data_IF_230713604375
#
_entry.id   IF_230713604375
#
_cell.length_a   1.000
_cell.length_b   1.000
_cell.length_c   1.000
_cell.angle_alpha   90.00
_cell.angle_beta   90.00
_cell.angle_gamma   90.00
#
_symmetry.space_group_name_H-M   'P 1'
#
loop_
_entity.id
_entity.type
_entity.pdbx_description
1 polymer ?
#
# COMPACT_ATOMS: atom_id res chain seq x y z
N UNK A 1 -25.94 -31.54 -20.93
CA UNK A 1 -25.88 -30.17 -20.65
C UNK A 1 -25.16 -29.72 -19.72
N UNK A 2 -24.42 -28.93 -19.95
CA UNK A 2 -23.33 -27.99 -19.00
C UNK A 2 -24.40 -27.60 -17.62
N UNK A 3 -23.89 -27.98 -16.88
CA UNK A 3 -24.79 -27.54 -15.56
C UNK A 3 -24.61 -26.02 -15.56
N UNK A 4 -25.89 -25.31 -15.24
CA UNK A 4 -25.56 -24.06 -15.09
C UNK A 4 -24.24 -23.45 -13.76
N UNK A 5 -23.69 -23.05 -13.99
CA UNK A 5 -22.42 -22.61 -13.02
C UNK A 5 -22.77 -21.91 -11.99
N UNK A 6 -23.28 -21.05 -12.22
CA UNK A 6 -24.05 -20.01 -11.49
C UNK A 6 -25.23 -20.11 -10.93
N UNK A 7 -26.01 -20.71 -11.44
CA UNK A 7 -27.26 -21.23 -10.34
C UNK A 7 -27.53 -20.41 -9.08
N UNK A 8 -26.35 -20.62 -8.20
CA UNK A 8 -26.60 -20.17 -6.98
C UNK A 8 -25.92 -19.49 -6.67
N UNK A 9 -25.39 -18.36 -8.15
CA UNK A 9 -24.64 -16.75 -7.70
C UNK A 9 -25.33 -15.56 -7.75
N UNK A 10 -25.03 -14.89 -6.82
CA UNK A 10 -25.77 -13.55 -6.85
C UNK A 10 -25.59 -12.61 -8.43
N UNK A 11 -26.91 -12.01 -8.77
CA UNK A 11 -26.82 -10.93 -9.91
C UNK A 11 -25.59 -10.51 -10.02
N UNK A 12 -25.66 -9.39 -8.81
CA UNK A 12 -24.07 -8.41 -8.89
C UNK A 12 -23.09 -8.85 -7.59
N UNK A 13 -22.06 -8.03 -7.33
CA UNK A 13 -21.66 -7.68 -6.44
C UNK A 13 -20.79 -6.45 -6.32
N UNK A 14 -20.43 -6.24 -5.33
CA UNK A 14 -20.07 -4.71 -4.91
C UNK A 14 -18.57 -4.97 -4.44
N UNK A 15 -17.65 -4.35 -5.19
CA UNK A 15 -16.00 -4.21 -4.87
C UNK A 15 -15.94 -2.62 -4.21
N UNK A 16 -15.14 -2.87 -3.37
CA UNK A 16 -14.90 -1.55 -2.71
C UNK A 16 -13.52 -1.27 -2.74
N UNK A 17 -13.38 -0.16 -2.56
CA UNK A 17 -12.02 0.37 -2.90
C UNK A 17 -11.69 1.59 -1.49
N UNK A 18 -10.05 1.55 -0.90
CA UNK A 18 -9.98 2.88 -0.15
C UNK A 18 -9.87 3.97 -1.26
N UNK A 19 -9.71 5.19 -0.52
CA UNK A 19 -9.78 5.93 -1.66
C UNK A 19 -8.11 6.54 -1.88
N UNK A 20 -7.50 6.91 -2.98
CA UNK A 20 -6.42 7.85 -3.04
C UNK A 20 -6.48 9.11 -3.58
N UNK A 21 -5.44 9.65 -2.73
CA UNK A 21 -5.08 11.35 -3.42
C UNK A 21 -5.36 11.61 -4.25
N UNK A 22 -5.53 10.82 -5.20
CA UNK A 22 -6.13 10.73 -6.83
C UNK A 22 -7.66 10.50 -6.82
N UNK A 23 -8.51 11.20 -5.98
CA UNK A 23 -9.73 10.40 -6.17
C UNK A 23 -10.43 10.34 -7.36
N UNK A 24 -10.36 11.18 -8.06
CA UNK A 24 -11.23 11.33 -9.50
C UNK A 24 -10.82 10.82 -10.36
N UNK A 25 -9.31 10.60 -10.27
CA UNK A 25 -8.81 9.66 -11.42
C UNK A 25 -9.09 7.46 -11.33
N UNK A 26 -9.21 7.82 -9.81
CA UNK A 26 -9.43 6.40 -9.02
C UNK A 26 -10.45 5.38 -9.80
N UNK A 27 -11.18 6.27 -9.56
CA UNK A 27 -12.53 5.49 -10.17
C UNK A 27 -12.53 5.16 -11.93
N UNK A 28 -11.83 6.24 -12.85
CA UNK A 28 -11.47 5.49 -14.37
C UNK A 28 -10.28 4.52 -13.98
N UNK A 29 -9.14 4.07 -12.80
CA UNK A 29 -8.49 3.20 -13.00
C UNK A 29 -9.06 1.98 -12.89
N UNK A 30 -10.19 1.93 -12.10
CA UNK A 30 -10.98 1.19 -11.51
C UNK A 30 -11.61 0.15 -12.62
N UNK A 31 -12.07 1.48 -13.49
CA UNK A 31 -12.83 0.53 -14.51
C UNK A 31 -12.75 -0.88 -15.40
N UNK A 32 -11.43 -0.87 -16.01
CA UNK A 32 -10.91 -1.70 -16.77
C UNK A 32 -10.56 -2.91 -15.60
N UNK A 33 -10.60 -2.91 -14.48
CA UNK A 33 -10.55 -4.27 -13.26
C UNK A 33 -11.99 -4.17 -13.31
N UNK A 34 -12.63 -3.47 -12.90
CA UNK A 34 -14.22 -4.32 -12.93
C UNK A 34 -14.45 -4.83 -14.31
N UNK A 35 -14.19 -4.29 -15.31
CA UNK A 35 -14.61 -5.23 -16.74
C UNK A 35 -14.46 -6.71 -16.60
N UNK A 36 -12.91 -6.51 -16.29
CA UNK A 36 -12.30 -7.79 -16.56
C UNK A 36 -12.69 -9.01 -15.22
N UNK A 37 -12.84 -8.28 -14.21
CA UNK A 37 -13.92 -9.24 -13.53
C UNK A 37 -15.39 -9.63 -13.60
N UNK A 38 -16.02 -8.64 -14.34
CA UNK A 38 -17.43 -9.01 -14.97
C UNK A 38 -17.42 -9.96 -15.90
N UNK A 39 -16.37 -9.85 -17.24
CA UNK A 39 -16.33 -10.91 -18.41
C UNK A 39 -15.86 -12.39 -17.69
N UNK A 40 -14.60 -12.24 -16.46
CA UNK A 40 -14.85 -13.55 -16.07
C UNK A 40 -15.47 -14.28 -15.16
N UNK A 41 -16.16 -13.52 -14.79
CA UNK A 41 -17.42 -13.72 -13.54
C UNK A 41 -18.96 -14.23 -13.78
N UNK A 42 -19.31 -13.57 -14.97
CA UNK A 42 -20.58 -13.96 -16.21
C UNK A 42 -21.75 -13.18 -14.79
N UNK A 43 -21.39 -12.30 -14.20
CA UNK A 43 -22.10 -11.49 -13.42
C UNK A 43 -21.91 -9.85 -13.23
N UNK A 44 -22.68 -8.75 -12.62
CA UNK A 44 -22.54 -7.18 -12.93
C UNK A 44 -20.98 -7.23 -11.43
N UNK A 45 -20.77 -6.34 -11.81
CA UNK A 45 -19.43 -5.67 -10.50
C UNK A 45 -19.74 -4.58 -10.58
N UNK A 46 -20.24 -4.12 -9.17
CA UNK A 46 -20.16 -2.58 -9.30
C UNK A 46 -18.80 -2.32 -8.26
N UNK A 47 -17.86 -1.21 -8.97
CA UNK A 47 -16.99 -0.87 -7.86
C UNK A 47 -16.99 0.54 -7.28
N UNK A 48 -17.21 0.59 -5.95
CA UNK A 48 -17.34 1.78 -5.48
C UNK A 48 -16.09 1.96 -4.29
N UNK A 49 -15.67 3.72 -4.54
CA UNK A 49 -14.55 4.21 -3.65
C UNK A 49 -15.24 4.60 -2.24
N UNK A 50 -14.41 4.25 -1.02
CA UNK A 50 -15.34 4.62 0.13
C UNK A 50 -14.23 6.05 0.35
N UNK A 51 -14.83 7.05 1.54
CA UNK A 51 -14.68 8.79 1.89
C UNK A 51 -13.24 8.35 2.79
N UNK A 52 -13.27 7.23 3.61
CA UNK A 52 -12.15 6.68 3.89
C UNK A 52 -11.96 4.92 4.01
N UNK A 53 -10.87 4.49 5.00
CA UNK A 53 -10.49 3.18 5.14
C UNK A 53 -12.04 2.98 5.82
N UNK A 54 -12.18 3.31 6.93
CA UNK A 54 -12.73 3.09 8.50
C UNK A 54 -14.30 2.67 7.62
N UNK A 55 -14.63 3.84 5.96
CA UNK A 55 -16.22 3.46 5.79
C UNK A 55 -15.80 1.83 4.82
N UNK A 56 -14.29 1.70 4.17
CA UNK A 56 -14.84 0.33 3.42
C UNK A 56 -14.96 -1.10 4.59
N UNK A 57 -14.03 -0.57 5.96
CA UNK A 57 -14.32 -2.03 7.21
C UNK A 57 -15.84 -1.67 7.24
N UNK A 58 -16.44 -0.74 7.33
CA UNK A 58 -18.04 -0.79 7.70
C UNK A 58 -18.45 -1.50 6.77
N UNK A 59 -18.09 -0.97 5.72
CA UNK A 59 -19.32 -1.44 4.10
C UNK A 59 -19.40 -2.73 4.09
N UNK A 60 -17.98 -3.29 4.02
CA UNK A 60 -17.49 -5.12 4.49
C UNK A 60 -18.29 -5.45 5.10
N UNK A 61 -18.25 -5.04 6.72
CA UNK A 61 -18.44 -5.41 7.75
C UNK A 61 -20.61 -5.62 7.78
N UNK A 62 -20.79 -4.71 6.85
CA UNK A 62 -22.28 -4.60 7.17
C UNK A 62 -23.24 -5.47 5.98
N UNK A 63 -22.18 -5.61 4.91
CA UNK A 63 -22.51 -5.99 3.93
C UNK A 63 -22.84 -5.37 2.70
N UNK A 64 -22.86 -3.91 2.89
CA UNK A 64 -22.69 -3.31 1.95
C UNK A 64 -21.94 -3.12 0.35
N UNK A 65 -20.16 -3.63 0.78
CA UNK A 65 -19.55 -4.34 -0.09
C UNK A 65 -19.28 -5.78 0.34
N UNK A 66 -19.16 -6.54 -1.14
CA UNK A 66 -19.21 -7.85 -0.66
C UNK A 66 -17.88 -8.72 -1.15
N UNK A 67 -16.88 -7.35 -1.92
CA UNK A 67 -15.09 -7.48 -1.74
C UNK A 67 -14.52 -6.30 -1.77
N UNK A 68 -13.38 -6.43 -0.80
CA UNK A 68 -12.51 -5.12 -0.56
C UNK A 68 -11.45 -5.10 -0.95
N UNK A 69 -10.80 -3.94 -1.49
CA UNK A 69 -9.46 -3.57 -1.58
C UNK A 69 -8.44 -3.30 -0.18
N UNK A 70 -7.83 -3.86 0.60
CA UNK A 70 -7.62 -3.88 1.91
C UNK A 70 -5.76 -3.40 1.98
N UNK A 71 -5.39 -2.59 2.64
CA UNK A 71 -4.41 -2.58 3.21
C UNK A 71 -4.08 -3.39 4.22
N UNK A 72 -2.74 -4.13 5.13
CA UNK A 72 -3.01 -5.18 6.27
C UNK A 72 -3.38 -4.80 7.29
N UNK A 73 -3.68 -3.26 7.92
CA UNK A 73 -4.46 -2.77 9.20
C UNK A 73 -5.53 -2.55 8.89
N UNK A 74 -6.41 -2.60 7.58
CA UNK A 74 -7.86 -2.93 6.80
C UNK A 74 -8.23 -3.78 7.25
N UNK A 75 -7.80 -5.29 6.72
CA UNK A 75 -8.58 -6.58 6.85
C UNK A 75 -8.13 -7.02 8.49
N UNK A 76 -7.24 -6.39 9.39
CA UNK A 76 -7.03 -6.89 10.80
C UNK A 76 -8.52 -6.07 11.30
N UNK A 77 -8.33 -4.77 11.29
CA UNK A 77 -9.35 -4.14 11.94
C UNK A 77 -10.48 -4.51 11.57
N UNK A 78 -11.07 -5.02 10.77
CA UNK A 78 -12.24 -5.00 10.06
C UNK A 78 -12.77 -6.34 10.41
N UNK A 79 -12.03 -7.50 10.72
CA UNK A 79 -11.60 -8.75 10.95
C UNK A 79 -12.01 -8.77 12.43
N UNK A 80 -11.52 -7.64 13.30
CA UNK A 80 -11.38 -7.35 14.77
C UNK A 80 -13.00 -6.88 15.14
N UNK A 81 -13.68 -6.30 14.24
CA UNK A 81 -14.81 -5.36 14.56
C UNK A 81 -15.92 -5.78 14.35
N UNK A 82 -15.37 -6.64 13.15
CA UNK A 82 -17.06 -7.83 12.61
C UNK A 82 -16.73 -9.32 12.42
N UNK A 83 -16.13 -9.85 12.58
CA UNK A 83 -15.39 -11.24 12.61
C UNK A 83 -15.75 -11.83 10.69
N UNK A 84 -16.26 -11.41 10.09
CA UNK A 84 -17.42 -12.11 8.91
C UNK A 84 -16.24 -11.46 7.83
N UNK A 85 -15.31 -10.92 8.03
CA UNK A 85 -14.06 -10.45 7.01
C UNK A 85 -13.20 -11.34 6.23
N UNK A 86 -13.12 -12.21 5.30
CA UNK A 86 -11.53 -13.15 5.23
C UNK A 86 -10.93 -12.49 4.45
N UNK A 87 -9.49 -13.09 4.47
CA UNK A 87 -9.12 -12.95 3.40
C UNK A 87 -8.98 -13.52 2.03
N UNK A 88 -9.23 -13.09 0.97
CA UNK A 88 -9.68 -14.05 -0.11
C UNK A 88 -8.01 -14.08 -1.04
N UNK A 89 -7.31 -12.97 -1.66
CA UNK A 89 -6.29 -12.94 -2.34
C UNK A 89 -5.38 -11.97 -1.22
N UNK A 90 -3.76 -11.86 -1.98
CA UNK A 90 -2.82 -10.91 -1.76
C UNK A 90 -1.82 -10.71 -2.41
N UNK A 91 -1.60 -9.34 -2.70
CA UNK A 91 -0.85 -8.73 -3.87
C UNK A 91 0.50 -9.45 -3.44
N UNK A 92 1.61 -9.93 -4.77
CA UNK A 92 2.79 -10.08 -4.97
C UNK A 92 2.98 -8.38 -4.99
N UNK A 93 4.00 -8.12 -4.40
CA UNK A 93 5.22 -6.99 -5.04
C UNK A 93 6.16 -7.69 -5.24
N UNK A 94 6.67 -7.09 -6.72
CA UNK A 94 8.36 -7.05 -6.72
C UNK A 94 9.17 -8.70 -6.13
N UNK A 95 7.70 -9.88 -6.13
CA UNK A 95 7.93 -10.97 -5.97
C UNK A 95 8.50 -11.42 -4.61
N UNK A 96 7.64 -10.70 -3.37
CA UNK A 96 7.63 -10.85 -1.92
C UNK A 96 5.75 -10.25 -1.51
N UNK A 97 5.06 -11.25 -1.11
CA UNK A 97 3.91 -11.11 -0.10
C UNK A 97 4.43 -10.22 0.76
N UNK A 98 5.32 -9.80 1.17
CA UNK A 98 5.44 -9.04 2.42
C UNK A 98 6.32 -7.45 2.29
N UNK A 99 6.39 -6.55 3.12
CA UNK A 99 6.84 -5.61 3.23
C UNK A 99 7.30 -5.05 4.27
N UNK A 100 8.40 -4.64 4.47
CA UNK A 100 8.96 -3.88 5.55
C UNK A 100 8.43 -2.67 6.16
N UNK A 101 7.71 -2.28 7.31
CA UNK A 101 7.07 -1.15 7.85
C UNK A 101 8.84 0.17 7.94
N UNK A 102 8.17 1.44 7.13
CA UNK A 102 9.79 1.99 7.74
C UNK A 102 9.24 3.27 8.36
N UNK A 103 9.89 4.06 9.03
CA UNK A 103 9.95 5.41 9.43
C UNK A 103 10.77 6.41 9.75
N UNK A 104 10.45 7.42 9.74
CA UNK A 104 11.39 8.62 9.06
C UNK A 104 12.10 9.35 10.61
N UNK A 105 13.09 9.39 11.02
CA UNK A 105 13.63 10.22 12.05
C UNK A 105 15.30 11.29 11.31
N UNK A 106 15.11 12.07 12.10
CA UNK A 106 16.20 12.90 12.27
C UNK A 106 17.31 12.81 13.39
N UNK A 107 17.09 11.62 13.97
CA UNK A 107 17.85 11.13 15.54
C UNK A 107 18.63 9.64 14.96
N UNK A 108 19.62 9.42 14.09
CA UNK A 108 19.58 8.05 13.37
C UNK A 108 20.59 7.42 14.62
N UNK A 109 21.55 8.40 15.49
CA UNK A 109 22.27 7.68 16.69
C UNK A 109 20.94 6.89 17.68
N UNK A 110 19.63 7.44 17.80
CA UNK A 110 18.96 7.15 18.61
C UNK A 110 18.70 5.60 17.57
N UNK A 111 17.90 5.81 16.47
CA UNK A 111 17.19 4.38 16.02
C UNK A 111 17.82 3.58 15.00
N UNK A 112 18.65 4.18 14.88
CA UNK A 112 19.61 3.47 13.55
C UNK A 112 20.01 2.53 14.51
N UNK A 113 20.59 1.10 13.91
CA UNK A 113 21.13 0.10 14.41
C UNK A 113 22.63 -0.34 14.01
N UNK A 114 22.86 -0.07 12.87
CA UNK A 114 23.51 0.44 11.70
C UNK A 114 24.00 1.94 11.94
N UNK A 115 25.24 2.12 10.61
CA UNK A 115 25.78 3.30 10.34
C UNK A 115 24.75 3.64 9.19
N UNK A 116 24.25 5.08 9.42
CA UNK A 116 23.09 5.13 7.85
C UNK A 116 23.97 5.50 6.85
N UNK A 117 23.20 4.98 5.71
CA UNK A 117 23.93 5.05 3.96
C UNK A 117 23.20 6.51 4.03
N UNK A 118 24.14 6.95 3.24
CA UNK A 118 23.56 8.14 2.37
C UNK A 118 23.02 7.51 0.96
N UNK A 119 22.09 8.22 0.18
CA UNK A 119 21.34 7.90 -1.40
C UNK A 119 21.05 6.19 -1.04
N UNK A 120 20.31 5.33 -0.17
CA UNK A 120 20.42 4.14 -0.13
C UNK A 120 19.02 4.30 0.33
N UNK A 121 18.19 2.50 0.05
CA UNK A 121 17.07 2.34 0.49
C UNK A 121 17.15 0.98 1.02
N UNK A 122 16.22 0.26 1.97
CA UNK A 122 15.86 -0.61 2.37
C UNK A 122 14.43 -1.76 1.59
N UNK A 123 15.08 -2.67 1.46
CA UNK A 123 14.13 -3.66 0.18
C UNK A 123 13.50 -4.77 1.47
N UNK A 124 12.45 -5.00 0.64
CA UNK A 124 11.91 -6.54 1.19
C UNK A 124 12.60 -7.92 -0.43
N UNK A 125 13.60 -8.33 0.03
CA UNK A 125 13.79 -9.27 -0.98
C UNK A 125 13.57 -10.71 -0.07
N UNK A 126 12.87 -11.11 -0.58
CA UNK A 126 12.49 -12.75 -0.24
C UNK A 126 12.16 -12.91 1.14
N UNK A 127 11.74 -11.99 1.82
CA UNK A 127 11.84 -11.63 3.31
C UNK A 127 12.61 -11.28 4.37
N UNK A 128 13.93 -11.18 3.59
CA UNK A 128 14.99 -9.96 4.09
C UNK A 128 14.69 -8.78 4.17
N UNK A 129 15.40 -7.98 4.91
CA UNK A 129 15.81 -6.37 4.79
C UNK A 129 17.06 -6.32 3.98
N UNK A 130 17.07 -5.83 2.36
CA UNK A 130 18.76 -5.27 1.80
C UNK A 130 18.34 -4.05 1.83
N UNK A 131 19.74 -3.37 2.21
CA UNK A 131 20.13 -2.12 1.65
C UNK A 131 20.70 -1.98 0.66
N UNK A 132 20.26 -1.12 -0.44
CA UNK A 132 20.30 -1.20 -2.29
C UNK A 132 20.46 0.28 -2.59
N UNK A 133 21.45 0.87 -3.54
CA UNK A 133 21.33 2.20 -4.15
C UNK A 133 20.18 3.24 -4.25
N UNK A 134 19.65 4.10 -4.11
CA UNK A 134 18.46 4.57 -4.20
C UNK A 134 17.85 4.82 -5.58
N UNK A 135 18.68 4.56 -6.33
CA UNK A 135 18.35 4.69 -7.81
C UNK A 135 17.88 2.79 -8.42
N UNK A 136 18.25 1.74 -7.60
CA UNK A 136 18.28 0.35 -7.91
C UNK A 136 16.94 0.02 -7.21
N UNK A 137 16.54 0.83 -6.12
CA UNK A 137 15.60 0.94 -5.44
C UNK A 137 13.94 0.48 -6.18
N UNK A 138 13.58 -0.65 -6.26
CA UNK A 138 12.18 -0.45 -6.81
C UNK A 138 11.04 0.64 -6.58
N UNK A 139 11.01 0.87 -5.55
CA UNK A 139 9.98 2.00 -4.61
C UNK A 139 11.25 3.21 -4.68
N UNK A 140 10.16 4.13 -5.47
CA UNK A 140 10.43 5.28 -5.50
C UNK A 140 11.10 6.16 -3.77
N UNK A 141 12.19 6.88 -3.59
CA UNK A 141 12.71 7.14 -2.54
C UNK A 141 13.18 8.49 -2.09
N UNK A 142 12.95 9.31 -0.83
CA UNK A 142 12.99 10.40 -0.41
C UNK A 142 14.28 11.21 -1.49
N UNK A 143 14.42 12.31 -2.34
CA UNK A 143 15.17 12.80 -2.94
C UNK A 143 15.79 12.07 -4.12
N UNK A 144 14.89 11.26 -4.92
CA UNK A 144 14.87 10.47 -5.98
C UNK A 144 13.49 10.89 -6.81
N UNK A 145 14.41 11.27 -7.86
CA UNK A 145 12.98 11.97 -9.07
C UNK A 145 12.91 10.99 -10.57
N UNK A 146 11.99 10.99 -11.48
CA UNK A 146 12.21 10.60 -12.48
C UNK A 146 11.97 11.87 -13.47
N UNK A 147 14.18 11.28 -14.41
CA UNK A 147 14.02 12.63 -15.29
C UNK A 147 13.61 12.12 -16.74
N UNK A 148 14.34 12.45 -17.36
CA UNK A 148 14.31 12.44 -19.08
C UNK A 148 14.74 10.42 -19.31
N UNK A 149 16.08 10.29 -18.31
CA UNK A 149 16.66 9.03 -18.90
C UNK A 149 16.28 7.65 -17.33
N UNK A 150 15.45 8.49 -17.08
CA UNK A 150 14.88 7.41 -15.42
C UNK A 150 15.00 8.25 -14.04
N UNK A 151 15.46 7.19 -13.19
CA UNK A 151 15.58 7.61 -11.80
C UNK A 151 16.86 8.30 -11.87
N UNK A 152 17.04 9.74 -10.73
CA UNK A 152 18.02 10.27 -10.46
C UNK A 152 18.27 10.72 -9.37
N UNK A 153 19.19 11.21 -8.61
CA UNK A 153 19.39 11.77 -7.21
C UNK A 153 19.42 13.37 -7.39
N UNK A 154 19.26 13.87 -6.41
CA UNK A 154 19.70 15.65 -6.50
C UNK A 154 18.07 16.61 -6.78
N UNK A 155 16.98 15.70 -6.49
CA UNK A 155 15.50 16.42 -6.80
C UNK A 155 15.75 17.76 -6.33
N UNK A 156 15.24 19.12 -6.55
CA UNK A 156 15.55 20.92 -6.59
C UNK A 156 13.85 21.01 -6.66
N UNK A 157 13.72 21.39 -5.19
CA UNK A 157 12.00 22.24 -5.42
C UNK A 157 11.75 23.34 -6.10
N UNK A 158 10.27 23.40 -6.67
CA UNK A 158 10.28 24.91 -7.96
C UNK A 158 10.85 26.10 -7.09
N UNK A 159 11.57 26.44 -5.81
CA UNK A 159 12.17 27.73 -5.37
C UNK A 159 13.81 27.40 -5.28
N UNK A 160 14.49 26.39 -6.20
CA UNK A 160 15.85 25.98 -6.14
C UNK A 160 16.51 24.97 -5.11
N UNK A 161 16.01 25.48 -3.75
CA UNK A 161 16.70 24.37 -2.97
C UNK A 161 16.45 22.57 -3.60
N UNK A 162 18.02 22.29 -3.12
CA UNK A 162 18.39 21.49 -3.30
C UNK A 162 17.76 20.15 -2.37
N UNK A 163 17.40 19.14 -2.20
CA UNK A 163 17.06 17.84 -1.65
C UNK A 163 17.96 17.35 -1.31
N UNK A 164 18.34 16.94 -0.37
CA UNK A 164 19.10 15.73 -0.26
C UNK A 164 18.91 14.33 -0.50
N UNK A 165 19.43 13.41 -1.42
CA UNK A 165 19.04 12.02 -1.06
C UNK A 165 18.81 10.79 -0.52
N UNK A 166 18.79 11.29 0.68
CA UNK A 166 18.71 10.86 2.12
C UNK A 166 19.47 9.97 2.65
N UNK A 167 19.34 9.12 3.86
CA UNK A 167 19.61 8.20 4.43
C UNK A 167 18.72 6.88 4.72
N UNK A 168 19.40 5.78 4.56
CA UNK A 168 18.47 4.60 5.51
C UNK A 168 19.44 4.12 6.09
N UNK A 169 19.09 3.35 7.04
CA UNK A 169 19.68 1.99 8.09
C UNK A 169 18.48 1.21 8.62
N UNK A 170 19.15 0.30 9.42
CA UNK A 170 18.38 -0.83 10.01
C UNK A 170 17.64 -0.32 10.96
N UNK A 171 16.78 0.04 11.18
CA UNK A 171 15.65 0.31 12.61
C UNK A 171 15.45 -0.78 13.26
N UNK A 172 14.95 -0.52 14.56
CA UNK A 172 14.63 -1.52 15.90
C UNK A 172 13.19 -1.08 16.35
N UNK A 173 12.06 -1.35 16.27
CA UNK A 173 11.07 -1.28 16.82
C UNK A 173 10.94 -1.18 17.89
N UNK A 174 11.58 -1.87 18.77
CA UNK A 174 11.68 -1.87 20.23
C UNK A 174 12.23 -0.07 20.60
N UNK A 175 12.94 0.76 19.76
CA UNK A 175 13.53 1.75 19.93
C UNK A 175 12.61 2.35 19.77
N UNK A 176 11.41 2.52 18.90
CA UNK A 176 10.23 3.17 18.70
C UNK A 176 9.07 3.02 19.85
N UNK A 177 8.76 2.10 20.94
CA UNK A 177 8.16 2.65 21.75
C UNK A 177 8.24 3.57 22.73
N UNK A 178 7.38 4.29 22.76
CA UNK A 178 7.25 5.57 23.64
C UNK A 178 8.08 6.80 23.15
N UNK A 179 8.40 6.73 21.84
CA UNK A 179 9.07 7.74 21.05
C UNK A 179 7.91 8.45 20.23
N UNK A 180 8.54 9.79 20.10
CA UNK A 180 7.17 10.64 18.97
C UNK A 180 8.09 10.63 17.91
N UNK A 181 7.65 9.47 16.91
CA UNK A 181 8.40 9.58 15.84
C UNK A 181 6.76 9.75 14.74
N UNK A 182 7.86 10.69 13.72
CA UNK A 182 6.47 11.32 12.19
C UNK A 182 6.04 9.99 11.55
N UNK A 183 5.23 9.75 11.53
CA UNK A 183 4.37 8.80 10.55
C UNK A 183 3.50 9.81 9.29
N UNK A 184 3.15 9.48 8.26
CA UNK A 184 2.19 9.56 7.30
C UNK A 184 0.74 9.45 7.72
N UNK A 185 0.36 8.64 8.38
CA UNK A 185 -1.29 8.47 8.64
C UNK A 185 -0.97 7.46 9.80
N UNK A 186 -2.14 7.48 10.61
CA UNK A 186 -2.22 6.28 11.50
C UNK A 186 -2.72 5.40 11.27
N UNK A 187 -2.98 4.59 9.64
CA UNK A 187 -3.42 3.48 9.02
C UNK A 187 -2.69 2.89 7.90
N UNK A 188 -1.16 3.87 7.98
CA UNK A 188 -0.25 3.13 7.11
C UNK A 188 0.61 2.79 7.82
N UNK A 189 0.18 1.59 7.42
CA UNK A 189 1.49 0.12 7.63
C UNK A 189 3.09 0.31 7.68
N UNK A 190 2.99 0.82 6.33
CA UNK A 190 4.28 0.90 5.54
C UNK A 190 5.27 2.26 5.99
N UNK A 191 4.90 3.27 6.46
CA UNK A 191 5.43 4.06 6.86
C UNK A 191 4.37 5.48 6.66
#
# INVERSE_FOLDING_TARGET
>A
MAEDMHADWPDKIVFGFVPSQEQESLQDDIQPFISVLEDALGIDVEGVVTTDYTGLVTAMGTGQADLGAFGPFGYVLGKDQFGNIEALIQSIRFGSATYHGQYMTNDPDTFCTDEPAEATALENHDGEVVQVGALEAVALQVGVFFGDDGKQLGETLDDGTPVSPGYSCHGDLTKIAGAKVAFTSESSTSG
#
